data_IF_545088991019
#
_entry.id   IF_545088991019
#
_cell.length_a   1.000
_cell.length_b   1.000
_cell.length_c   1.000
_cell.angle_alpha   90.00
_cell.angle_beta   90.00
_cell.angle_gamma   90.00
#
_symmetry.space_group_name_H-M   'P 1'
#
loop_
_entity.id
_entity.type
_entity.pdbx_description
1 polymer ?
#
# COMPACT_ATOMS: atom_id res chain seq x y z
N UNK A 1 -9.80 3.59 -11.49
CA UNK A 1 -9.45 4.58 -9.43
C UNK A 1 -8.96 5.76 -10.38
N UNK A 2 -7.61 5.88 -10.88
CA UNK A 2 -7.31 7.19 -11.67
C UNK A 2 -8.45 7.59 -11.74
N UNK A 3 -9.13 7.49 -13.16
CA UNK A 3 -9.56 7.94 -13.87
C UNK A 3 -11.24 8.54 -13.02
N UNK A 4 -11.64 7.59 -12.05
CA UNK A 4 -12.79 8.24 -11.00
C UNK A 4 -12.32 9.17 -10.41
N UNK A 5 -10.94 9.32 -9.93
CA UNK A 5 -10.76 9.97 -8.72
C UNK A 5 -10.39 11.26 -10.07
N UNK A 6 -10.10 11.93 -10.66
CA UNK A 6 -10.00 13.05 -11.55
C UNK A 6 -11.58 13.23 -11.81
N UNK A 7 -12.22 12.43 -12.31
CA UNK A 7 -13.67 12.54 -12.45
C UNK A 7 -14.44 12.84 -11.48
N UNK A 8 -13.86 13.08 -9.99
CA UNK A 8 -14.74 12.81 -9.13
C UNK A 8 -14.19 14.78 -8.41
N UNK A 9 -13.63 15.19 -9.35
CA UNK A 9 -12.53 16.58 -8.40
C UNK A 9 -11.68 16.44 -7.36
N UNK A 10 -11.75 15.06 -7.13
CA UNK A 10 -10.32 14.64 -6.28
C UNK A 10 -8.95 15.24 -6.22
N UNK A 11 -8.59 15.80 -5.07
CA UNK A 11 -7.28 16.28 -4.89
C UNK A 11 -5.96 14.97 -4.74
N UNK A 12 -5.78 14.76 -5.75
CA UNK A 12 -4.75 13.72 -5.69
C UNK A 12 -3.23 14.68 -4.68
N UNK A 13 -2.84 13.71 -3.83
CA UNK A 13 -2.01 14.02 -2.59
C UNK A 13 -0.59 13.09 -3.22
N UNK A 14 -0.41 12.70 -3.58
CA UNK A 14 1.01 11.56 -4.06
C UNK A 14 0.47 10.65 -5.26
N UNK A 15 1.67 9.68 -5.33
CA UNK A 15 1.95 8.65 -6.59
C UNK A 15 0.54 7.52 -6.18
N UNK A 16 0.07 6.97 -6.96
CA UNK A 16 -0.82 5.89 -6.50
C UNK A 16 0.44 4.50 -5.89
N UNK A 17 -0.53 3.73 -5.11
CA UNK A 17 0.36 2.70 -4.45
C UNK A 17 -0.96 1.52 -4.36
N UNK A 18 -0.06 0.82 -4.02
CA UNK A 18 -0.91 -0.53 -4.11
C UNK A 18 -0.91 -1.32 -2.55
N UNK A 19 -2.06 -1.87 -2.02
CA UNK A 19 -1.93 -2.26 -0.17
C UNK A 19 -2.08 -4.01 -0.67
N UNK A 20 -0.82 -4.35 0.00
CA UNK A 20 -0.86 -6.27 0.38
C UNK A 20 -1.31 -6.42 1.52
N UNK A 21 -2.40 -6.74 1.22
CA UNK A 21 -3.47 -6.88 3.06
C UNK A 21 -2.83 -8.55 3.14
N UNK A 22 -2.20 -8.66 3.89
CA UNK A 22 -2.31 -10.28 4.52
C UNK A 22 -3.22 -10.63 5.50
N UNK A 23 -4.01 -11.49 4.77
CA UNK A 23 -5.03 -12.58 4.92
C UNK A 23 -4.57 -13.45 5.12
N UNK A 24 -4.19 -14.66 6.07
CA UNK A 24 -3.85 -15.90 5.90
C UNK A 24 -3.93 -16.33 4.51
N UNK A 25 -3.78 -16.14 3.85
CA UNK A 25 -4.60 -17.21 2.06
C UNK A 25 -2.82 -17.09 1.73
N UNK A 26 -3.20 -18.16 0.25
CA UNK A 26 -2.06 -18.38 -0.61
C UNK A 26 -1.63 -16.94 -1.13
N UNK A 27 -0.46 -17.34 -1.65
CA UNK A 27 0.09 -15.93 -2.70
C UNK A 27 -0.60 -15.63 -3.53
N UNK A 28 -1.25 -16.80 -4.33
CA UNK A 28 -2.31 -16.60 -5.42
C UNK A 28 -3.76 -15.99 -5.82
N UNK A 29 -4.13 -15.99 -3.99
CA UNK A 29 -5.71 -15.60 -3.71
C UNK A 29 -5.59 -14.34 -2.58
N UNK A 30 -3.91 -13.26 -3.07
CA UNK A 30 -3.77 -12.42 -1.78
C UNK A 30 -5.09 -11.29 -2.74
N UNK A 31 -5.64 -10.73 -1.71
CA UNK A 31 -6.70 -9.15 -2.37
C UNK A 31 -5.19 -8.40 -1.91
N UNK A 32 -5.30 -7.61 -3.20
CA UNK A 32 -4.57 -5.98 -3.66
C UNK A 32 -5.48 -5.52 -3.51
N UNK A 33 -5.43 -3.99 -2.72
CA UNK A 33 -5.88 -3.02 -3.50
C UNK A 33 -5.50 -1.78 -3.85
N UNK A 34 -5.61 -1.48 -5.09
CA UNK A 34 -4.78 -0.29 -6.09
C UNK A 34 -5.75 1.16 -5.73
N UNK A 35 -4.77 1.84 -4.78
CA UNK A 35 -5.18 2.95 -4.31
C UNK A 35 -4.68 4.44 -5.17
N UNK A 36 -5.13 5.59 -4.60
CA UNK A 36 -4.76 7.25 -5.20
C UNK A 36 -4.56 7.63 -3.68
N UNK A 37 -3.90 8.19 -2.69
CA UNK A 37 -4.14 9.40 -2.00
C UNK A 37 -4.73 10.50 -2.52
N UNK A 38 -5.48 10.93 -1.82
CA UNK A 38 -6.36 12.07 -2.20
C UNK A 38 -6.19 12.82 -1.04
N UNK A 39 -6.28 13.82 -1.11
CA UNK A 39 -6.09 15.27 0.27
C UNK A 39 -7.59 15.44 0.58
N UNK A 40 -8.33 15.59 0.54
CA UNK A 40 -9.78 15.59 0.64
C UNK A 40 -10.84 14.39 0.30
N UNK A 41 -12.07 13.73 0.64
CA UNK A 41 -13.06 13.21 1.02
C UNK A 41 -13.49 13.27 -0.15
N UNK A 42 -13.73 12.55 -1.03
CA UNK A 42 -14.53 12.27 -2.27
C UNK A 42 -15.86 11.12 -1.81
N UNK A 43 -16.86 11.85 -3.04
CA UNK A 43 -17.98 10.09 -2.63
C UNK A 43 -17.56 8.86 -2.99
N UNK A 44 -17.82 7.79 -2.49
CA UNK A 44 -17.65 6.47 -2.93
C UNK A 44 -18.22 6.04 -3.80
N UNK A 45 -18.24 5.02 -4.72
CA UNK A 45 -19.00 4.44 -5.65
C UNK A 45 -19.24 2.78 -5.34
N UNK A 46 -20.05 2.33 -6.16
CA UNK A 46 -20.24 0.58 -5.95
C UNK A 46 -18.69 0.21 -6.17
N UNK A 47 -17.56 0.43 -6.73
CA UNK A 47 -16.44 0.55 -7.30
C UNK A 47 -15.37 0.63 -6.66
N UNK A 48 -15.56 1.93 -5.99
CA UNK A 48 -14.49 2.45 -5.07
C UNK A 48 -14.82 2.69 -4.04
N UNK A 49 -14.15 2.15 -2.72
CA UNK A 49 -14.36 2.52 -1.78
C UNK A 49 -13.13 3.65 -1.26
N UNK A 50 -13.70 4.66 -0.03
CA UNK A 50 -13.12 5.90 0.30
C UNK A 50 -12.65 5.59 1.52
N UNK A 51 -11.42 5.45 2.29
CA UNK A 51 -11.81 5.27 3.61
C UNK A 51 -9.95 5.99 3.81
N UNK A 52 -9.77 6.32 5.34
CA UNK A 52 -8.60 6.73 5.91
C UNK A 52 -7.86 5.39 6.27
N UNK A 53 -6.35 5.12 5.35
CA UNK A 53 -5.44 3.87 6.05
C UNK A 53 -5.46 4.48 7.79
N UNK A 54 -5.69 3.00 8.75
CA UNK A 54 -5.11 3.12 9.67
C UNK A 54 -3.06 3.92 9.95
N UNK A 55 -3.26 4.79 10.96
CA UNK A 55 -2.18 5.94 10.74
C UNK A 55 -1.02 4.73 12.07
N UNK A 56 -0.39 3.97 11.47
CA UNK A 56 0.60 3.85 12.51
C UNK A 56 2.05 4.54 12.69
N UNK A 57 2.69 4.59 14.23
CA UNK A 57 3.51 4.68 14.02
C UNK A 57 5.07 4.86 13.82
N UNK A 58 4.95 3.46 13.43
CA UNK A 58 6.07 2.83 12.70
C UNK A 58 6.12 1.98 11.72
N UNK A 59 6.69 2.53 10.30
CA UNK A 59 5.97 1.79 9.43
C UNK A 59 8.19 1.06 8.91
N UNK A 60 8.48 -0.31 8.45
CA UNK A 60 9.30 -0.57 7.80
C UNK A 60 9.44 -0.18 6.32
N UNK A 61 10.47 0.99 5.73
CA UNK A 61 10.36 1.44 4.45
C UNK A 61 12.27 1.12 3.72
N UNK A 62 11.68 0.51 2.50
CA UNK A 62 12.69 0.30 1.67
C UNK A 62 12.41 0.84 0.32
N UNK A 63 13.16 1.74 -0.20
CA UNK A 63 13.16 2.34 -1.42
C UNK A 63 13.53 1.38 -2.56
N UNK A 64 12.69 0.84 -3.64
CA UNK A 64 13.61 0.35 -4.73
C UNK A 64 14.09 1.16 -5.75
N UNK A 65 15.56 0.79 -6.51
CA UNK A 65 16.06 1.66 -7.06
C UNK A 65 15.97 0.41 -8.48
N UNK A 66 15.51 1.06 -9.69
CA UNK A 66 15.30 -0.10 -11.06
C UNK A 66 14.56 -0.46 -11.51
N UNK A 67 14.16 -1.36 -12.16
CA UNK A 67 12.68 -2.09 -12.46
C UNK A 67 11.99 -2.75 -11.81
N UNK A 68 11.13 -2.57 -11.89
CA UNK A 68 10.09 -3.95 -11.31
C UNK A 68 9.51 -4.62 -12.03
N UNK A 69 10.76 -5.92 -11.66
CA UNK A 69 10.51 -7.29 -12.38
C UNK A 69 9.58 -8.17 -12.55
N UNK A 70 9.01 -9.24 -12.52
CA UNK A 70 8.06 -10.02 -12.08
C UNK A 70 8.43 -11.38 -11.15
N UNK A 71 9.43 -11.43 -11.98
CA UNK A 71 10.55 -12.70 -10.89
C UNK A 71 10.74 -11.93 -9.57
N UNK A 72 10.88 -10.37 -9.41
CA UNK A 72 11.15 -9.73 -8.48
C UNK A 72 10.18 -9.65 -7.45
N UNK A 73 9.84 -10.95 -7.10
CA UNK A 73 9.14 -11.04 -5.56
C UNK A 73 9.33 -9.49 -5.21
N UNK A 74 8.41 -9.05 -4.41
CA UNK A 74 8.98 -7.72 -4.10
C UNK A 74 9.60 -7.28 -2.95
N UNK A 75 10.45 -6.52 -3.16
CA UNK A 75 11.44 -6.43 -1.79
C UNK A 75 11.19 -6.71 -0.38
N UNK A 76 10.29 -7.64 -0.19
CA UNK A 76 10.00 -8.37 0.95
C UNK A 76 10.96 -8.57 1.92
N UNK A 77 12.02 -9.75 1.55
CA UNK A 77 13.29 -9.72 2.32
C UNK A 77 13.67 -9.01 3.20
N UNK A 78 13.87 -7.82 2.51
CA UNK A 78 14.30 -6.54 3.23
C UNK A 78 13.72 -5.58 4.40
N UNK A 79 12.57 -5.46 4.46
CA UNK A 79 11.72 -4.97 5.28
C UNK A 79 11.26 -6.24 6.45
N UNK A 80 10.97 -7.18 5.86
CA UNK A 80 10.58 -8.35 6.76
C UNK A 80 11.35 -8.65 7.53
N UNK A 81 13.30 -8.68 7.18
CA UNK A 81 14.40 -8.57 7.79
C UNK A 81 14.70 -7.86 8.84
N UNK A 82 14.48 -6.35 8.70
CA UNK A 82 14.19 -5.40 9.78
C UNK A 82 13.25 -5.52 11.02
N UNK A 83 11.74 -5.52 10.10
CA UNK A 83 11.05 -5.38 11.15
C UNK A 83 11.14 -6.65 12.31
N UNK A 84 11.65 -8.20 12.27
CA UNK A 84 11.80 -8.88 13.02
C UNK A 84 12.85 -8.68 13.71
N UNK A 85 13.99 -7.67 13.23
CA UNK A 85 15.17 -7.08 14.33
C UNK A 85 14.55 -5.81 15.51
N UNK A 86 13.73 -4.98 14.84
CA UNK A 86 13.00 -3.84 15.17
C UNK A 86 12.57 -4.32 16.22
N UNK A 87 11.75 -5.39 16.73
CA UNK A 87 11.33 -6.15 17.85
C UNK A 87 12.20 -6.77 18.70
N UNK A 88 13.12 -7.44 18.69
CA UNK A 88 13.86 -7.37 19.14
C UNK A 88 15.21 -7.16 19.85
N UNK A 89 14.96 -5.20 20.21
CA UNK A 89 15.84 -4.46 21.21
C UNK A 89 15.26 -4.72 22.56
N UNK A 90 15.90 -4.96 23.47
CA UNK A 90 15.67 -5.26 24.68
C UNK A 90 16.03 -4.04 25.63
N UNK A 91 14.89 -4.01 26.78
CA UNK A 91 15.08 -2.63 27.32
C UNK A 91 15.96 -2.98 28.64
#
# INVERSE_FOLDING_TARGET
MIGYACGSGAKIAGPPLDLWLDRDMPPHDMSVEACAPISAPVPPSDRVTVYGLPGVPTVACTVHHGPLTPSATPTRPSCAGWSRAATASPA
#
